data_IF_877318164794
#
_entry.id   IF_877318164794
#
_cell.length_a   1.000
_cell.length_b   1.000
_cell.length_c   1.000
_cell.angle_alpha   90.00
_cell.angle_beta   90.00
_cell.angle_gamma   90.00
#
_symmetry.space_group_name_H-M   'P 1'
#
loop_
_entity.id
_entity.type
_entity.pdbx_description
1 polymer ?
#
# COMPACT_ATOMS: atom_id res chain seq x y z
N UNK A 1 -16.57 -28.93 -19.35
CA UNK A 1 -15.41 -28.83 -18.79
C UNK A 1 -14.10 -27.69 -19.13
N UNK A 2 -14.01 -26.61 -18.84
CA UNK A 2 -13.29 -25.44 -18.59
C UNK A 2 -13.73 -23.59 -19.17
N UNK A 3 -13.84 -23.19 -17.88
CA UNK A 3 -14.86 -21.99 -17.20
C UNK A 3 -13.86 -20.81 -18.30
N UNK A 4 -14.33 -20.26 -18.77
CA UNK A 4 -14.11 -18.94 -19.59
C UNK A 4 -14.04 -17.98 -18.29
N UNK A 5 -12.50 -17.63 -17.75
CA UNK A 5 -12.46 -16.18 -17.34
C UNK A 5 -12.85 -14.85 -17.45
N UNK A 6 -14.32 -14.76 -16.86
CA UNK A 6 -14.92 -13.68 -17.57
C UNK A 6 -14.14 -12.50 -16.34
N UNK A 7 -13.86 -11.65 -17.01
CA UNK A 7 -12.79 -10.52 -17.00
C UNK A 7 -13.61 -9.77 -17.11
N UNK A 8 -14.86 -8.96 -17.02
CA UNK A 8 -16.11 -8.30 -17.36
C UNK A 8 -16.71 -7.72 -15.87
N UNK A 9 -16.51 -8.78 -15.08
CA UNK A 9 -16.97 -8.31 -13.68
C UNK A 9 -16.17 -7.01 -12.32
N UNK A 10 -15.27 -6.59 -13.34
CA UNK A 10 -14.71 -5.14 -12.69
C UNK A 10 -15.89 -4.23 -12.84
N UNK A 11 -16.42 -3.78 -11.42
CA UNK A 11 -16.97 -2.64 -11.58
C UNK A 11 -16.38 -1.62 -11.67
N UNK A 12 -16.62 -0.50 -12.51
CA UNK A 12 -16.29 0.72 -12.89
C UNK A 12 -16.20 1.40 -12.01
N UNK A 13 -14.83 1.44 -10.83
CA UNK A 13 -14.37 2.16 -9.46
C UNK A 13 -14.79 3.56 -10.21
N UNK A 14 -15.71 3.80 -10.05
CA UNK A 14 -16.03 5.75 -10.44
C UNK A 14 -15.13 6.85 -10.15
N UNK A 15 -14.39 7.46 -11.27
CA UNK A 15 -13.15 7.85 -11.76
C UNK A 15 -13.52 8.88 -10.86
N UNK A 16 -13.19 8.97 -9.37
CA UNK A 16 -12.77 10.42 -8.68
C UNK A 16 -12.00 11.24 -8.60
N UNK A 17 -10.97 10.97 -9.85
CA UNK A 17 -9.60 12.13 -10.22
C UNK A 17 -9.79 12.01 -11.43
N UNK A 18 -10.59 12.97 -12.23
CA UNK A 18 -9.96 13.16 -13.72
C UNK A 18 -9.33 14.53 -13.46
N UNK A 19 -7.61 13.97 -13.11
CA UNK A 19 -6.60 15.44 -13.74
C UNK A 19 -5.71 14.74 -14.34
N UNK A 20 -5.23 15.54 -15.45
CA UNK A 20 -4.35 14.96 -16.81
C UNK A 20 -2.73 14.74 -16.05
N UNK A 21 -2.50 14.45 -14.97
CA UNK A 21 -1.16 14.03 -13.94
C UNK A 21 -1.43 13.23 -13.08
N UNK A 22 -1.81 11.80 -13.88
CA UNK A 22 -1.69 10.11 -13.45
C UNK A 22 -0.52 10.08 -13.10
N UNK A 23 0.07 10.07 -12.26
CA UNK A 23 1.43 9.44 -11.85
C UNK A 23 1.62 7.91 -12.85
N UNK A 24 3.00 7.76 -13.02
CA UNK A 24 3.21 6.17 -13.76
C UNK A 24 2.86 4.86 -12.59
N UNK A 25 3.37 5.13 -11.19
CA UNK A 25 2.61 4.53 -10.35
C UNK A 25 0.78 4.45 -9.60
N UNK A 26 0.28 3.71 -9.68
CA UNK A 26 -1.21 3.66 -9.37
C UNK A 26 -1.07 3.41 -7.62
N UNK A 27 -1.82 4.02 -7.27
CA UNK A 27 -1.87 3.61 -5.31
C UNK A 27 -1.74 1.92 -5.28
N UNK A 28 -2.52 0.88 -5.82
CA UNK A 28 -2.43 -0.73 -5.81
C UNK A 28 -1.12 -0.90 -5.91
N UNK A 29 -0.18 -0.46 -7.02
CA UNK A 29 1.27 -0.57 -7.13
C UNK A 29 2.39 -0.13 -6.30
N UNK A 30 1.82 1.02 -5.63
CA UNK A 30 2.64 1.54 -4.46
C UNK A 30 2.99 0.63 -3.12
N UNK A 31 1.53 0.41 -2.93
CA UNK A 31 0.92 -0.47 -1.56
C UNK A 31 1.49 -2.24 -1.83
N UNK A 32 1.60 -2.36 -3.08
CA UNK A 32 2.26 -3.83 -3.34
C UNK A 32 4.03 -3.52 -3.08
N UNK A 33 4.57 -2.82 -3.47
CA UNK A 33 6.15 -2.25 -3.31
C UNK A 33 6.43 -2.08 -1.96
N UNK A 34 5.40 -1.58 -0.95
CA UNK A 34 5.81 -1.33 -0.03
C UNK A 34 5.48 -2.66 0.89
N UNK A 35 4.84 -3.83 0.70
CA UNK A 35 3.89 -4.89 1.42
C UNK A 35 5.39 -5.75 1.09
N UNK A 36 6.47 -5.84 -0.41
CA UNK A 36 7.17 -6.73 -0.52
C UNK A 36 8.48 -6.12 0.45
N UNK A 37 8.64 -4.85 0.08
CA UNK A 37 9.77 -4.41 1.00
C UNK A 37 9.58 -4.53 2.41
N UNK A 38 8.60 -4.61 2.93
CA UNK A 38 8.38 -5.26 4.30
C UNK A 38 8.66 -6.87 4.55
N UNK A 39 8.09 -7.56 3.74
CA UNK A 39 8.29 -8.63 3.48
C UNK A 39 10.16 -9.45 3.63
N UNK A 40 10.69 -8.75 2.44
CA UNK A 40 11.88 -9.19 1.95
C UNK A 40 12.98 -8.06 3.13
N UNK A 41 12.54 -6.95 3.27
CA UNK A 41 13.81 -6.32 3.56
C UNK A 41 13.52 -5.74 5.12
N UNK A 42 12.46 -5.62 5.45
CA UNK A 42 12.10 -5.91 6.97
C UNK A 42 12.56 -4.26 7.67
N UNK A 43 13.07 -3.44 6.98
CA UNK A 43 14.05 -2.21 7.35
C UNK A 43 13.42 -0.79 6.62
N UNK A 44 13.84 0.03 7.77
CA UNK A 44 12.96 1.10 7.83
C UNK A 44 13.94 2.29 6.79
N UNK A 45 14.89 1.82 6.47
CA UNK A 45 15.98 2.30 5.43
C UNK A 45 15.86 1.86 3.75
N UNK A 46 15.26 1.27 3.67
CA UNK A 46 14.67 0.46 2.51
C UNK A 46 13.00 0.89 1.92
N UNK A 47 11.97 1.41 3.30
CA UNK A 47 11.39 2.10 2.79
C UNK A 47 11.31 3.39 2.56
N UNK A 48 12.08 4.18 3.21
CA UNK A 48 12.81 5.57 3.34
C UNK A 48 13.21 5.87 1.80
N UNK A 49 14.31 4.63 1.13
CA UNK A 49 14.57 4.89 0.28
C UNK A 49 13.61 4.03 -1.45
N UNK A 50 12.89 3.82 -1.00
CA UNK A 50 11.58 3.61 -2.02
C UNK A 50 10.57 4.51 -1.81
N UNK A 51 10.21 4.73 -0.72
CA UNK A 51 10.09 6.55 -0.90
C UNK A 51 10.30 6.86 -1.59
N UNK A 52 11.52 7.57 -1.80
CA UNK A 52 12.54 8.38 -2.40
C UNK A 52 12.08 7.74 -3.99
N UNK A 53 12.63 6.96 -4.36
CA UNK A 53 11.93 6.18 -5.62
C UNK A 53 10.71 6.21 -6.01
N UNK A 54 10.03 6.58 -5.95
CA UNK A 54 8.43 6.84 -5.78
C UNK A 54 7.92 8.10 -5.91
N UNK A 55 8.40 9.17 -5.08
CA UNK A 55 7.65 10.54 -5.06
C UNK A 55 7.51 10.99 -6.65
N UNK A 56 8.42 10.96 -7.21
CA UNK A 56 8.38 11.58 -8.73
C UNK A 56 7.75 10.50 -9.56
N UNK A 57 6.66 9.56 -9.43
CA UNK A 57 6.25 8.80 -10.10
C UNK A 57 5.25 8.30 -9.62
N UNK A 58 4.57 9.17 -8.15
CA UNK A 58 3.01 8.81 -8.17
C UNK A 58 2.25 10.44 -8.62
N UNK A 59 0.91 10.20 -8.54
CA UNK A 59 0.02 11.32 -8.51
C UNK A 59 0.65 12.70 -7.50
N UNK A 60 0.74 14.12 -8.08
CA UNK A 60 1.17 15.38 -7.67
C UNK A 60 0.30 15.44 -5.96
N UNK A 61 -0.93 14.95 -6.19
CA UNK A 61 -1.39 14.63 -4.57
C UNK A 61 -0.50 13.96 -3.90
N UNK A 62 -0.10 13.33 -3.77
CA UNK A 62 0.59 12.04 -2.98
C UNK A 62 2.42 12.34 -2.41
N UNK A 63 2.54 12.78 -3.53
CA UNK A 63 3.80 13.31 -3.55
C UNK A 63 4.43 14.08 -2.29
N UNK A 64 4.21 14.92 -1.91
CA UNK A 64 4.37 15.80 -0.25
C UNK A 64 4.30 14.82 0.74
N UNK A 65 3.59 13.25 0.89
CA UNK A 65 3.45 12.62 1.70
C UNK A 65 4.36 11.43 1.83
N UNK A 66 5.12 10.91 0.34
CA UNK A 66 5.68 10.27 0.08
C UNK A 66 7.45 10.81 0.57
N UNK A 67 7.25 11.71 0.07
CA UNK A 67 8.37 13.18 0.18
C UNK A 67 8.50 12.96 1.68
N UNK A 68 7.94 13.05 2.50
CA UNK A 68 8.24 13.33 4.11
C UNK A 68 8.21 12.02 5.01
N UNK A 69 7.45 10.64 4.06
CA UNK A 69 8.28 9.34 4.48
C UNK A 69 9.47 9.27 4.11
N UNK A 70 9.74 9.41 3.00
CA UNK A 70 11.05 9.72 2.63
C UNK A 70 12.41 10.10 3.46
N UNK A 71 12.01 11.36 4.42
CA UNK A 71 12.61 11.92 5.48
C UNK A 71 12.71 11.85 6.96
N UNK A 72 11.59 10.47 7.24
CA UNK A 72 11.32 10.92 8.38
C UNK A 72 12.58 9.91 9.66
N UNK A 73 12.96 10.91 10.87
CA UNK A 73 14.52 10.51 11.27
C UNK A 73 13.43 8.90 12.28
N UNK A 74 11.89 9.24 12.86
CA UNK A 74 11.58 7.98 13.56
C UNK A 74 11.23 6.70 12.55
N UNK A 75 11.81 5.47 12.74
CA UNK A 75 11.78 4.54 12.36
C UNK A 75 10.27 3.49 12.48
N UNK A 76 9.72 3.51 13.67
CA UNK A 76 8.26 3.08 14.23
C UNK A 76 7.55 4.22 13.03
N UNK A 77 7.50 5.65 13.11
CA UNK A 77 6.44 6.15 12.41
C UNK A 77 6.61 6.17 10.52
N UNK A 78 7.56 5.20 10.18
CA UNK A 78 8.03 4.47 8.84
C UNK A 78 7.51 3.41 8.61
N UNK A 79 6.88 2.83 9.77
CA UNK A 79 6.81 1.27 9.97
C UNK A 79 5.19 1.77 9.49
N UNK A 80 4.69 2.47 10.54
CA UNK A 80 3.59 2.81 10.77
C UNK A 80 2.83 3.40 9.27
N UNK A 81 3.41 4.49 8.70
CA UNK A 81 2.80 5.07 7.41
C UNK A 81 3.01 3.95 6.51
N UNK A 82 4.11 3.32 6.16
CA UNK A 82 3.98 1.94 5.35
C UNK A 82 2.65 0.84 5.40
N UNK A 83 2.40 0.29 6.97
CA UNK A 83 1.47 -0.48 7.22
C UNK A 83 0.29 0.54 6.39
N UNK A 84 -0.14 1.68 7.02
CA UNK A 84 -1.32 2.72 6.57
C UNK A 84 -1.85 2.76 5.35
N UNK A 85 -0.72 2.73 4.84
CA UNK A 85 -0.86 2.98 3.17
C UNK A 85 -0.91 1.67 2.63
N UNK A 86 -0.71 0.30 2.90
CA UNK A 86 -0.79 -0.65 2.56
C UNK A 86 -2.25 -1.21 3.12
N UNK A 87 -2.68 -1.36 4.16
CA UNK A 87 -3.81 -1.22 4.51
C UNK A 87 -5.26 -0.39 4.28
N UNK A 88 -4.50 0.69 4.16
CA UNK A 88 -6.19 1.30 3.34
C UNK A 88 -6.34 0.98 2.18
N UNK A 89 -5.20 0.88 1.03
CA UNK A 89 -5.31 0.28 -0.19
C UNK A 89 -6.62 -1.21 0.14
N UNK A 90 -6.26 -2.15 0.64
CA UNK A 90 -6.43 -2.93 0.95
C UNK A 90 -7.76 -3.47 0.95
N UNK A 91 -8.01 -2.50 2.33
CA UNK A 91 -9.94 -1.84 2.43
C UNK A 91 -10.70 -1.56 1.47
N UNK A 92 -9.98 -0.32 0.63
CA UNK A 92 -10.28 0.39 -0.38
C UNK A 92 -10.92 -1.24 -1.65
N UNK A 93 -9.82 -1.73 -1.46
CA UNK A 93 -9.98 -3.00 -2.75
C UNK A 93 -10.79 -4.14 -2.06
N UNK A 94 -11.14 -3.73 -0.72
CA UNK A 94 -11.70 -5.50 -0.49
C UNK A 94 -10.98 -6.63 -0.97
N UNK A 95 -9.66 -6.37 -0.16
CA UNK A 95 -8.64 -7.66 -0.31
C UNK A 95 -8.18 -8.14 1.20
N UNK A 96 -8.76 -9.27 1.72
CA UNK A 96 -8.45 -9.44 3.14
C UNK A 96 -9.37 -8.88 4.03
N UNK A 97 -10.86 -9.00 3.45
CA UNK A 97 -11.49 -8.01 4.35
C UNK A 97 -11.54 -8.46 6.10
N UNK A 98 -11.33 -8.25 6.56
CA UNK A 98 -11.56 -7.93 8.40
C UNK A 98 -10.06 -8.92 9.21
N UNK A 99 -8.83 -8.61 7.88
CA UNK A 99 -7.28 -8.98 7.51
C UNK A 99 -6.80 -7.94 8.04
N UNK A 100 -5.69 -7.96 8.85
CA UNK A 100 -4.72 -6.81 8.48
C UNK A 100 -3.31 -6.92 8.01
N UNK A 101 -3.04 -6.41 7.36
CA UNK A 101 -1.29 -6.24 6.84
C UNK A 101 -1.01 -6.12 7.98
N UNK A 102 0.00 -6.69 8.68
CA UNK A 102 1.18 -6.64 9.85
C UNK A 102 2.82 -6.84 9.50
N UNK A 103 3.56 -6.67 9.77
CA UNK A 103 5.13 -6.74 9.79
C UNK A 103 5.19 -8.32 10.37
N UNK A 104 6.61 -9.01 9.68
CA UNK A 104 7.03 -10.16 10.06
C UNK A 104 7.27 -10.05 11.81
N UNK A 105 6.14 -11.13 12.48
CA UNK A 105 6.60 -11.39 13.54
C UNK A 105 5.57 -10.72 14.93
N UNK A 106 5.17 -9.90 13.89
CA UNK A 106 4.03 -9.29 15.08
C UNK A 106 2.39 -9.55 14.50
N UNK A 107 1.90 -9.76 15.43
CA UNK A 107 0.28 -10.58 15.21
C UNK A 107 -0.76 -9.38 14.82
N UNK A 108 -1.66 -9.80 14.28
CA UNK A 108 -2.95 -9.45 13.43
C UNK A 108 -4.17 -9.14 14.29
N UNK A 109 -3.91 -9.93 15.54
CA UNK A 109 -4.70 -9.57 16.78
C UNK A 109 -6.05 -10.07 15.91
N UNK A 110 -5.94 -10.70 15.67
CA UNK A 110 -6.88 -11.99 15.02
C UNK A 110 -6.84 -13.09 16.37
N UNK A 111 -6.35 -13.55 16.32
CA UNK A 111 -6.29 -14.28 17.44
C UNK A 111 -7.29 -14.35 19.21
N UNK A 112 -7.14 -12.54 19.09
CA UNK A 112 -8.02 -11.99 20.17
C UNK A 112 -9.65 -12.14 20.11
N UNK A 113 -10.25 -12.44 18.98
CA UNK A 113 -11.55 -12.19 18.58
C UNK A 113 -12.26 -14.23 18.23
N UNK A 114 -10.97 -15.06 19.05
CA UNK A 114 -11.33 -16.61 19.27
C UNK A 114 -12.27 -17.21 20.66
N UNK A 115 -11.96 -16.38 21.80
CA UNK A 115 -12.33 -16.96 23.36
C UNK A 115 -13.26 -16.52 23.41
#
# INVERSE_FOLDING_TARGET
MATLFDATARKPVRKLYITRSGGQYRPDDVAVAFALSLRFDDSADAIRSLARRLVDKVCLEHQPNLKRLSREPDDAKVFDAALKIINRVCDLLDIGPGTRFVRNGEDDGSDAAAA
#
